data_IF_798909476699
#
_entry.id   IF_798909476699
#
_cell.length_a   1.000
_cell.length_b   1.000
_cell.length_c   1.000
_cell.angle_alpha   90.00
_cell.angle_beta   90.00
_cell.angle_gamma   90.00
#
_symmetry.space_group_name_H-M   'P 1'
#
loop_
_entity.id
_entity.type
_entity.pdbx_description
1 polymer ?
#
# COMPACT_ATOMS: atom_id res chain seq x y z
N UNK A 1 -9.29 8.49 13.16
CA UNK A 1 -10.17 7.77 11.48
C UNK A 1 -10.80 9.52 11.31
N UNK A 2 -10.54 9.75 10.09
CA UNK A 2 -11.05 11.08 9.19
C UNK A 2 -11.69 10.74 8.51
N UNK A 3 -12.77 11.33 7.81
CA UNK A 3 -13.76 11.72 6.97
C UNK A 3 -14.70 12.92 6.93
N UNK A 4 -15.10 13.32 5.55
CA UNK A 4 -15.40 14.56 5.24
C UNK A 4 -16.98 14.32 4.77
N UNK A 5 -17.75 14.82 5.66
CA UNK A 5 -19.37 14.92 5.64
C UNK A 5 -20.06 16.14 5.05
N UNK A 6 -20.51 16.31 4.04
CA UNK A 6 -21.13 17.41 3.23
C UNK A 6 -22.61 17.31 3.10
N UNK A 7 -23.15 16.23 3.73
CA UNK A 7 -24.84 16.09 3.15
C UNK A 7 -25.57 16.90 4.12
N UNK A 8 -25.20 17.92 4.69
CA UNK A 8 -26.50 18.68 5.77
C UNK A 8 -26.08 19.85 5.58
N UNK A 9 -25.50 20.61 4.19
CA UNK A 9 -25.72 21.80 3.94
C UNK A 9 -24.56 22.58 4.39
N UNK A 10 -23.24 21.98 5.18
CA UNK A 10 -21.82 22.15 5.21
C UNK A 10 -20.88 21.31 5.04
N UNK A 11 -20.38 21.55 4.94
CA UNK A 11 -18.69 20.52 4.92
C UNK A 11 -18.29 20.83 6.35
N UNK A 12 -18.65 19.52 6.82
CA UNK A 12 -17.63 18.98 8.32
C UNK A 12 -16.33 17.69 8.14
N UNK A 13 -15.76 17.56 8.95
CA UNK A 13 -15.10 16.69 9.42
C UNK A 13 -15.41 15.55 9.89
N UNK A 14 -15.80 14.57 9.69
CA UNK A 14 -16.13 13.83 11.09
C UNK A 14 -14.68 13.02 11.50
N UNK A 15 -14.42 13.31 13.11
CA UNK A 15 -13.30 12.24 13.17
C UNK A 15 -13.63 11.49 14.24
N UNK A 16 -12.95 10.09 14.39
CA UNK A 16 -13.06 9.00 15.09
C UNK A 16 -11.67 9.10 16.06
N UNK A 17 -11.80 9.31 17.32
CA UNK A 17 -10.95 9.37 17.91
C UNK A 17 -11.12 7.74 19.46
N UNK A 18 -9.55 7.22 19.57
CA UNK A 18 -9.47 6.41 20.68
C UNK A 18 -9.19 6.88 21.27
N UNK A 19 -9.47 7.10 22.37
CA UNK A 19 -8.92 7.66 23.86
C UNK A 19 -8.79 6.28 25.18
N UNK A 20 -8.08 6.37 25.81
CA UNK A 20 -7.47 5.53 26.79
C UNK A 20 -8.36 6.33 28.24
N UNK A 21 -9.06 5.71 28.73
CA UNK A 21 -9.85 5.93 29.98
C UNK A 21 -9.06 6.17 31.24
N UNK A 22 -8.40 6.78 32.01
CA UNK A 22 -8.33 6.32 33.60
C UNK A 22 -8.82 5.29 34.64
N UNK A 23 -8.27 4.76 34.63
CA UNK A 23 -8.88 3.34 35.93
C UNK A 23 -9.86 4.53 37.35
N UNK A 24 -11.39 3.80 37.16
CA UNK A 24 -11.95 4.89 37.86
C UNK A 24 -12.90 5.65 37.22
N UNK A 25 -13.08 5.96 36.01
CA UNK A 25 -13.23 6.74 35.21
C UNK A 25 -14.32 6.20 34.63
N UNK A 26 -15.89 6.35 34.50
CA UNK A 26 -16.63 5.78 33.89
C UNK A 26 -16.81 5.85 32.58
N UNK A 27 -16.83 5.15 31.22
CA UNK A 27 -16.56 5.24 29.66
C UNK A 27 -18.44 6.24 29.67
N UNK A 28 -18.64 7.04 28.74
CA UNK A 28 -19.71 7.90 28.60
C UNK A 28 -20.69 6.86 27.45
N UNK A 29 -22.05 6.03 28.07
CA UNK A 29 -22.50 5.65 27.16
C UNK A 29 -22.86 5.51 25.60
N UNK A 30 -22.54 6.10 25.03
CA UNK A 30 -22.04 6.64 23.51
C UNK A 30 -20.74 6.01 22.87
N UNK A 31 -19.51 5.55 24.01
CA UNK A 31 -18.46 5.33 23.65
C UNK A 31 -18.64 4.11 23.32
N UNK A 32 -17.75 3.06 22.40
CA UNK A 32 -17.48 1.58 21.88
C UNK A 32 -16.25 2.03 22.14
N UNK A 33 -16.29 0.51 23.50
CA UNK A 33 -15.02 -0.45 23.41
C UNK A 33 -14.48 -0.84 21.38
N UNK A 34 -12.93 -0.25 21.77
CA UNK A 34 -11.81 -0.52 20.76
C UNK A 34 -11.08 -1.49 20.50
N UNK A 35 -12.10 -2.59 19.78
CA UNK A 35 -11.14 -3.69 19.19
C UNK A 35 -9.94 -3.24 18.39
N UNK A 36 -8.65 -3.80 19.08
CA UNK A 36 -7.26 -3.09 18.11
C UNK A 36 -7.50 -4.38 17.14
N UNK A 37 -7.49 -4.51 16.19
CA UNK A 37 -7.60 -5.22 15.05
C UNK A 37 -5.73 -4.88 14.32
N UNK A 38 -5.39 -5.89 15.09
CA UNK A 38 -3.88 -6.24 14.74
C UNK A 38 -3.64 -6.73 13.69
N UNK A 39 -2.88 -6.39 12.55
CA UNK A 39 -2.17 -6.95 11.34
C UNK A 39 -1.79 -8.31 11.47
N UNK A 40 -2.32 -9.58 10.82
CA UNK A 40 -2.26 -10.51 11.24
C UNK A 40 -0.89 -11.19 11.80
N UNK A 41 -0.44 -11.50 12.30
CA UNK A 41 0.59 -12.05 12.89
C UNK A 41 1.47 -13.54 12.04
N UNK A 42 2.60 -13.36 10.76
CA UNK A 42 2.66 -14.62 10.06
C UNK A 42 3.88 -15.34 11.12
N UNK A 43 3.30 -16.28 11.59
CA UNK A 43 4.45 -17.39 12.08
C UNK A 43 5.66 -17.44 10.99
N UNK A 44 7.14 -17.34 11.38
CA UNK A 44 7.62 -17.88 9.93
C UNK A 44 7.79 -19.25 9.80
N UNK A 45 8.00 -19.56 8.33
CA UNK A 45 7.59 -20.44 7.75
C UNK A 45 8.63 -22.22 8.43
N UNK A 46 8.45 -23.13 8.89
CA UNK A 46 9.37 -23.90 9.80
C UNK A 46 10.07 -24.98 8.56
N UNK A 47 9.27 -25.01 7.29
CA UNK A 47 9.74 -25.89 6.48
C UNK A 47 10.88 -25.20 5.32
N UNK A 48 12.32 -25.51 5.59
CA UNK A 48 13.18 -25.41 4.37
C UNK A 48 12.66 -25.53 2.82
N UNK A 49 12.43 -24.49 1.60
CA UNK A 49 12.61 -24.57 0.48
C UNK A 49 14.11 -25.30 0.19
N UNK A 50 13.97 -26.48 -0.73
CA UNK A 50 15.18 -26.83 -1.80
C UNK A 50 15.67 -25.82 -2.42
N UNK A 51 14.49 -24.51 -3.35
CA UNK A 51 15.22 -23.65 -4.25
C UNK A 51 14.44 -22.73 -3.70
N UNK A 52 14.61 -21.08 -3.59
CA UNK A 52 14.54 -20.13 -3.93
C UNK A 52 12.61 -19.77 -4.17
N UNK A 53 11.89 -19.67 -4.03
CA UNK A 53 10.44 -19.06 -4.43
C UNK A 53 10.63 -18.21 -5.58
N UNK A 54 10.23 -18.39 -6.79
CA UNK A 54 10.03 -17.90 -7.91
C UNK A 54 8.62 -16.71 -7.96
N UNK A 55 8.51 -15.78 -7.89
CA UNK A 55 7.72 -14.36 -8.30
C UNK A 55 7.17 -14.08 -10.09
N UNK A 56 6.65 -14.12 -10.17
CA UNK A 56 6.66 -13.79 -12.05
C UNK A 56 6.05 -12.01 -12.09
N UNK A 57 6.45 -11.23 -12.02
CA UNK A 57 5.56 -9.80 -12.08
C UNK A 57 5.69 -9.60 -10.92
N UNK A 58 6.63 -8.04 -11.28
CA UNK A 58 7.14 -6.62 -10.29
C UNK A 58 5.61 -5.79 -9.82
N UNK A 59 4.50 -6.73 -10.30
CA UNK A 59 3.77 -5.31 -9.93
C UNK A 59 3.00 -5.77 -8.35
N UNK A 60 2.20 -5.05 -7.80
CA UNK A 60 1.50 -4.61 -6.55
C UNK A 60 1.37 -5.91 -6.09
N UNK A 61 0.87 -7.00 -6.56
CA UNK A 61 0.69 -8.35 -5.68
C UNK A 61 1.86 -9.27 -5.65
N UNK A 62 2.87 -8.89 -7.00
CA UNK A 62 4.30 -9.84 -7.06
C UNK A 62 5.00 -9.32 -5.95
N UNK A 63 5.04 -7.75 -5.76
CA UNK A 63 6.10 -7.15 -4.88
C UNK A 63 5.82 -7.61 -3.28
N UNK A 64 4.80 -7.49 -2.97
CA UNK A 64 3.50 -8.11 -1.41
C UNK A 64 4.05 -9.34 -1.19
N UNK A 65 3.97 -10.55 -2.82
CA UNK A 65 4.57 -11.97 -2.44
C UNK A 65 5.48 -12.00 -1.83
N UNK A 66 7.16 -11.34 -2.94
CA UNK A 66 8.37 -11.37 -2.09
C UNK A 66 8.63 -10.95 -1.47
N UNK A 67 7.87 -9.55 -0.63
CA UNK A 67 8.12 -9.15 0.49
C UNK A 67 7.46 -10.02 1.93
N UNK A 68 6.24 -10.96 1.88
CA UNK A 68 6.04 -11.48 3.00
C UNK A 68 7.07 -12.78 2.59
N UNK A 69 7.20 -13.28 1.69
CA UNK A 69 8.16 -14.38 1.09
C UNK A 69 9.93 -13.88 2.08
N UNK A 70 9.80 -12.82 1.88
CA UNK A 70 11.54 -12.62 2.53
C UNK A 70 11.26 -12.06 3.96
N UNK A 71 9.82 -11.81 4.20
CA UNK A 71 9.86 -11.93 5.86
C UNK A 71 10.03 -13.07 6.18
N UNK A 72 8.85 -13.82 6.13
CA UNK A 72 9.25 -15.45 5.83
C UNK A 72 10.93 -15.96 6.13
N UNK A 73 11.58 -15.25 5.95
CA UNK A 73 12.52 -15.66 5.72
C UNK A 73 13.44 -16.50 4.29
N UNK A 74 12.36 -16.41 3.63
CA UNK A 74 12.77 -17.04 2.07
C UNK A 74 13.32 -15.81 1.34
N UNK A 75 14.58 -16.78 0.81
CA UNK A 75 15.31 -15.22 -0.58
C UNK A 75 14.33 -15.65 -1.86
N UNK A 76 13.15 -14.86 -2.46
CA UNK A 76 12.54 -15.06 -3.29
C UNK A 76 13.24 -13.94 -4.31
N UNK A 77 13.16 -15.06 -5.70
CA UNK A 77 13.55 -14.46 -7.04
C UNK A 77 12.26 -13.71 -8.02
N UNK A 78 12.64 -12.43 -7.74
CA UNK A 78 11.34 -12.07 -8.99
C UNK A 78 12.05 -11.63 -9.99
N UNK A 79 10.43 -12.19 -11.07
CA UNK A 79 11.10 -11.61 -12.46
C UNK A 79 10.00 -11.42 -12.79
N UNK A 80 10.73 -9.72 -13.58
CA UNK A 80 9.81 -8.93 -14.03
C UNK A 80 9.95 -8.61 -15.91
N UNK A 81 8.81 -8.70 -16.42
CA UNK A 81 9.36 -8.52 -18.10
C UNK A 81 9.87 -6.95 -18.59
N UNK A 82 9.20 -6.31 -18.05
CA UNK A 82 9.00 -4.76 -18.54
C UNK A 82 10.81 -4.20 -17.67
N UNK A 83 10.81 -3.12 -18.11
CA UNK A 83 11.79 -2.30 -17.31
C UNK A 83 11.57 -2.09 -16.46
N UNK A 84 13.32 -1.89 -15.61
CA UNK A 84 13.07 -1.21 -14.20
C UNK A 84 12.25 0.37 -14.09
N UNK A 85 11.41 0.59 -12.83
CA UNK A 85 11.07 1.58 -12.53
C UNK A 85 12.19 3.23 -13.15
N UNK A 86 13.20 3.43 -12.67
CA UNK A 86 14.21 4.94 -13.14
C UNK A 86 13.61 4.51 -14.65
N UNK A 87 14.27 3.21 -15.52
CA UNK A 87 14.07 3.41 -16.92
C UNK A 87 12.97 3.65 -17.91
N UNK A 88 11.63 3.01 -17.07
CA UNK A 88 10.11 3.25 -17.27
C UNK A 88 10.24 4.65 -17.41
N UNK A 89 10.00 5.39 -16.22
CA UNK A 89 10.10 6.89 -15.97
C UNK A 89 10.40 7.70 -16.97
N UNK A 90 11.74 7.56 -17.46
CA UNK A 90 12.26 8.49 -18.45
C UNK A 90 11.40 8.21 -19.84
N UNK A 91 11.41 6.36 -20.25
CA UNK A 91 10.51 6.22 -21.18
C UNK A 91 9.31 7.16 -21.31
N UNK A 92 8.36 6.70 -20.22
CA UNK A 92 7.17 7.11 -20.18
C UNK A 92 7.41 9.13 -20.30
N UNK A 93 7.73 9.28 -19.99
CA UNK A 93 8.24 10.70 -19.54
C UNK A 93 8.44 11.47 -21.01
N UNK A 94 9.66 10.35 -22.02
CA UNK A 94 9.68 11.03 -23.49
C UNK A 94 8.09 11.28 -24.07
N UNK A 95 8.03 9.87 -23.76
CA UNK A 95 6.17 9.74 -24.43
C UNK A 95 5.18 10.90 -24.22
N UNK A 96 5.30 11.49 -23.19
CA UNK A 96 3.98 12.29 -22.64
C UNK A 96 4.81 14.09 -23.19
N UNK A 97 6.04 13.65 -23.16
CA UNK A 97 6.91 14.85 -24.40
C UNK A 97 6.56 15.01 -25.65
N UNK A 98 5.79 14.46 -25.96
CA UNK A 98 5.60 14.08 -27.71
C UNK A 98 6.46 13.08 -28.45
N UNK A 99 7.25 12.49 -27.67
CA UNK A 99 7.92 11.25 -28.19
C UNK A 99 7.44 9.56 -28.61
N UNK A 100 8.11 9.14 -29.48
CA UNK A 100 7.22 7.52 -29.79
C UNK A 100 6.60 6.61 -28.71
N UNK A 101 5.76 6.47 -28.83
CA UNK A 101 5.23 5.22 -27.98
C UNK A 101 6.03 4.27 -28.01
N UNK A 102 6.88 3.68 -26.79
CA UNK A 102 7.77 2.16 -26.92
C UNK A 102 6.59 1.24 -26.20
N UNK A 103 6.23 0.07 -27.05
CA UNK A 103 5.29 -0.99 -26.74
C UNK A 103 6.31 -1.81 -25.56
N UNK A 104 7.33 -1.78 -25.36
CA UNK A 104 7.83 -2.82 -24.53
C UNK A 104 8.04 -2.31 -23.51
N UNK A 105 7.64 -0.83 -23.19
CA UNK A 105 8.42 0.27 -22.11
C UNK A 105 7.26 1.62 -22.02
N UNK A 106 6.26 1.56 -20.76
CA UNK A 106 5.28 1.69 -20.80
C UNK A 106 4.35 2.21 -19.55
N UNK A 107 3.33 2.64 -19.38
CA UNK A 107 2.72 2.58 -18.39
C UNK A 107 1.14 1.50 -17.61
N UNK A 108 1.44 0.80 -18.59
CA UNK A 108 0.85 -0.11 -18.37
C UNK A 108 0.87 -1.44 -17.72
N UNK A 109 2.67 -2.07 -18.00
CA UNK A 109 3.43 -2.55 -17.59
C UNK A 109 4.76 -2.91 -17.16
N UNK A 110 5.60 -3.77 -15.97
CA UNK A 110 7.05 -3.19 -16.25
C UNK A 110 6.39 -2.92 -13.82
N UNK A 111 8.11 -3.00 -13.97
CA UNK A 111 8.69 -2.63 -12.33
C UNK A 111 7.45 -1.46 -11.77
N UNK A 112 7.37 -1.90 -10.86
CA UNK A 112 5.96 -1.53 -10.05
C UNK A 112 4.37 -1.52 -10.73
N UNK A 113 4.66 -1.88 -11.63
CA UNK A 113 3.06 -2.08 -12.30
C UNK A 113 2.34 -0.55 -12.47
N UNK A 114 1.36 -0.99 -13.78
CA UNK A 114 0.64 0.43 -13.84
C UNK A 114 0.51 1.13 -12.88
N UNK A 115 -0.08 0.70 -11.77
CA UNK A 115 0.20 1.79 -10.55
C UNK A 115 0.83 2.60 -9.73
N UNK A 116 2.04 2.16 -10.72
CA UNK A 116 3.24 3.44 -10.38
C UNK A 116 3.25 4.64 -11.39
N UNK A 117 2.30 4.78 -11.89
CA UNK A 117 2.02 6.02 -12.80
C UNK A 117 0.79 6.70 -12.52
N UNK A 118 0.14 6.12 -11.37
CA UNK A 118 -1.29 6.54 -10.83
C UNK A 118 -1.15 7.56 -9.60
N UNK A 119 -1.93 8.44 -8.81
CA UNK A 119 -1.95 8.97 -8.26
C UNK A 119 -1.67 7.54 -6.30
N UNK A 120 -1.96 6.95 -7.09
CA UNK A 120 -1.61 5.58 -5.52
C UNK A 120 -3.56 5.72 -4.96
N UNK A 121 -4.22 5.75 -5.34
CA UNK A 121 -5.82 5.95 -4.08
C UNK A 121 -5.69 4.69 -3.68
N UNK A 122 -5.49 4.30 -2.72
CA UNK A 122 -5.74 3.08 -1.51
C UNK A 122 -7.36 3.11 -1.06
N UNK A 123 -8.31 3.21 -2.41
CA UNK A 123 -9.31 2.63 -2.09
C UNK A 123 -9.93 1.50 -2.07
N UNK A 124 -10.32 0.52 -1.23
CA UNK A 124 -11.21 -0.88 -1.08
C UNK A 124 -12.01 -0.85 -0.11
N UNK A 125 -12.99 -1.87 -1.40
CA UNK A 125 -14.56 -1.99 -0.44
C UNK A 125 -14.35 -3.33 0.63
N UNK A 126 -12.94 -3.94 0.50
CA UNK A 126 -12.48 -5.27 1.34
C UNK A 126 -12.75 -4.57 2.88
N UNK A 127 -12.92 -5.57 3.87
CA UNK A 127 -12.82 -5.38 4.83
C UNK A 127 -11.80 -6.23 5.88
N UNK A 128 -11.21 -7.13 4.73
CA UNK A 128 -10.02 -8.30 4.98
C UNK A 128 -9.05 -7.47 6.42
N UNK A 129 -8.84 -8.26 6.94
CA UNK A 129 -7.59 -7.68 8.17
C UNK A 129 -5.82 -7.14 7.19
N UNK A 130 -6.06 -8.12 6.17
CA UNK A 130 -4.57 -7.94 5.00
C UNK A 130 -4.63 -6.23 4.45
N UNK A 131 -5.68 -6.05 4.37
CA UNK A 131 -5.92 -4.27 3.96
C UNK A 131 -5.33 -3.68 4.95
N UNK A 132 -5.28 -3.38 5.92
CA UNK A 132 -4.34 -2.80 6.98
C UNK A 132 -2.46 -3.20 6.93
N UNK A 133 -2.42 -4.34 7.04
CA UNK A 133 -0.87 -5.11 6.66
C UNK A 133 -0.70 -4.13 5.02
N UNK A 134 -1.26 -4.18 4.31
CA UNK A 134 -0.91 -3.46 3.24
C UNK A 134 -0.77 -1.42 3.37
N UNK A 135 -1.56 -1.05 4.33
CA UNK A 135 -1.48 0.30 4.81
C UNK A 135 0.31 0.19 5.00
N UNK A 136 0.19 -0.13 6.20
CA UNK A 136 1.33 -0.01 7.17
C UNK A 136 2.06 -0.95 6.31
N UNK A 137 2.21 -1.73 5.50
CA UNK A 137 3.60 -1.70 5.21
C UNK A 137 3.86 -0.48 3.97
N UNK A 138 2.84 0.04 3.66
CA UNK A 138 3.07 1.37 2.40
C UNK A 138 3.52 2.55 3.42
N UNK A 139 3.60 2.54 4.69
CA UNK A 139 3.59 3.57 5.55
C UNK A 139 4.95 3.39 6.02
N UNK A 140 5.57 2.15 6.34
CA UNK A 140 7.15 1.88 6.83
C UNK A 140 7.60 1.86 5.15
N UNK A 141 7.72 1.89 4.74
CA UNK A 141 8.16 2.16 3.11
C UNK A 141 7.93 3.86 2.38
N UNK A 142 7.34 4.65 3.52
CA UNK A 142 7.87 6.25 3.22
C UNK A 142 6.51 6.48 2.55
N UNK A 143 5.62 5.86 2.62
CA UNK A 143 4.22 6.45 2.28
C UNK A 143 3.62 7.33 3.48
N UNK A 144 2.89 8.62 3.15
CA UNK A 144 1.90 9.66 4.23
C UNK A 144 2.16 8.62 5.30
N UNK A 145 1.76 8.88 6.93
CA UNK A 145 1.10 7.82 7.81
C UNK A 145 -0.50 8.72 8.10
N UNK A 146 -0.63 9.72 7.31
CA UNK A 146 -2.21 9.97 7.23
C UNK A 146 -3.30 8.80 6.27
N UNK A 147 -2.10 7.78 5.62
CA UNK A 147 -2.78 6.75 4.68
C UNK A 147 -3.67 5.73 5.64
N UNK A 148 -2.70 5.76 6.93
CA UNK A 148 -3.59 4.79 8.29
C UNK A 148 -4.88 5.15 8.88
N UNK A 149 -4.96 6.81 8.30
CA UNK A 149 -6.42 6.99 9.49
C UNK A 149 -7.31 7.85 8.78
N UNK A 150 -7.01 7.89 7.37
CA UNK A 150 -7.60 9.00 6.22
C UNK A 150 -8.98 8.14 5.74
N UNK A 151 -9.91 7.97 5.22
CA UNK A 151 -10.70 7.18 4.27
C UNK A 151 -10.71 7.99 2.71
N UNK A 152 -10.69 7.10 2.12
CA UNK A 152 -9.90 7.15 0.35
C UNK A 152 -8.68 8.28 0.42
N UNK A 153 -7.99 7.64 1.45
CA UNK A 153 -6.24 8.27 1.29
C UNK A 153 -5.47 7.74 -0.06
N UNK A 154 -4.67 8.60 -0.55
CA UNK A 154 -3.90 8.51 -2.28
C UNK A 154 -2.13 8.69 -1.39
N UNK A 155 -1.66 8.21 -1.51
CA UNK A 155 0.11 8.12 -1.49
C UNK A 155 0.81 9.65 -2.27
N UNK A 156 -0.02 9.65 -3.40
CA UNK A 156 0.39 10.99 -4.81
C UNK A 156 1.52 10.24 -5.44
N UNK A 157 1.48 10.59 -6.99
CA UNK A 157 2.72 10.66 -7.68
C UNK A 157 4.00 10.41 -7.43
N UNK A 158 4.14 11.40 -7.01
CA UNK A 158 5.57 11.86 -6.55
C UNK A 158 5.92 10.93 -5.48
N UNK A 159 5.15 10.10 -4.46
CA UNK A 159 5.99 9.46 -3.34
C UNK A 159 5.56 7.85 -3.66
N UNK A 160 4.54 8.07 -4.81
CA UNK A 160 4.01 6.57 -4.59
C UNK A 160 5.56 5.05 -5.51
N UNK A 161 6.71 6.06 -6.34
CA UNK A 161 7.26 5.37 -6.60
C UNK A 161 8.44 5.23 -6.01
N UNK A 162 9.28 5.94 -5.04
CA UNK A 162 10.08 5.84 -4.19
C UNK A 162 9.34 4.83 -3.30
N UNK A 163 8.05 4.53 -2.52
CA UNK A 163 7.80 3.44 -1.75
C UNK A 163 7.89 2.49 -2.85
N UNK A 164 7.94 2.06 -3.96
CA UNK A 164 7.34 1.04 -4.65
C UNK A 164 9.29 -0.01 -4.61
N UNK A 165 9.83 1.35 -4.69
CA UNK A 165 11.28 1.31 -4.79
C UNK A 165 12.16 0.22 -3.49
N UNK A 166 11.51 0.99 -2.65
CA UNK A 166 12.09 0.88 -0.69
C UNK A 166 11.53 -0.62 -0.85
N UNK A 167 10.11 -1.16 -1.33
CA UNK A 167 9.73 -2.49 -0.93
C UNK A 167 10.51 -3.53 -1.49
#
# INVERSE_FOLDING_TARGET
KQSIDARKGGVCFQVALAVSVRRGVKARPDWKPIEEKKAPAFALGTKRMQNSPVVIGAGPCGLFAALMLARQGYAPVVLERGSALAQRQRTVQTFFDGGAFDPQCNVLFGDGGAGAFSDGKLTSRGKDPLGRLVLETLAQHGAPQEILIQNKAHIGTDRLRPVIESI
#
